data_IF_679990085464
#
_entry.id   IF_679990085464
#
_cell.length_a   1.000
_cell.length_b   1.000
_cell.length_c   1.000
_cell.angle_alpha   90.00
_cell.angle_beta   90.00
_cell.angle_gamma   90.00
#
_symmetry.space_group_name_H-M   'P 1'
#
loop_
_entity.id
_entity.type
_entity.pdbx_description
1 polymer ?
#
# COMPACT_ATOMS: atom_id res chain seq x y z
N UNK A 1 27.40 18.98 40.97
CA UNK A 1 26.03 19.64 40.13
C UNK A 1 25.57 18.32 39.45
N UNK A 2 25.02 17.42 40.25
CA UNK A 2 24.63 16.20 39.99
C UNK A 2 23.01 15.72 39.69
N UNK A 3 22.47 15.98 39.12
CA UNK A 3 21.28 14.97 38.64
C UNK A 3 20.33 14.95 37.54
N UNK A 4 21.50 14.70 36.37
CA UNK A 4 20.71 14.02 34.89
C UNK A 4 21.79 12.92 34.42
N UNK A 5 22.20 11.87 35.26
CA UNK A 5 23.24 10.92 34.90
C UNK A 5 22.46 9.51 35.07
N UNK A 6 21.26 9.16 36.08
CA UNK A 6 20.87 8.32 37.19
C UNK A 6 19.53 7.77 36.68
N UNK A 7 19.18 7.71 35.41
CA UNK A 7 17.75 7.49 34.57
C UNK A 7 17.73 6.62 33.74
N UNK A 8 19.33 5.90 32.96
CA UNK A 8 19.22 5.05 32.25
C UNK A 8 19.75 3.72 32.49
N UNK A 9 20.16 3.38 33.74
CA UNK A 9 20.35 1.77 34.08
C UNK A 9 19.28 0.97 34.80
N UNK A 10 18.09 1.38 35.05
CA UNK A 10 17.28 1.23 35.92
C UNK A 10 16.28 -0.10 35.19
N UNK A 11 16.31 -0.46 34.00
CA UNK A 11 15.38 -1.44 33.07
C UNK A 11 16.02 -2.90 32.23
N UNK A 12 17.47 -2.96 33.16
CA UNK A 12 18.42 -3.93 32.33
C UNK A 12 18.13 -5.04 33.86
N UNK A 13 18.09 -5.11 34.60
CA UNK A 13 18.10 -6.15 36.06
C UNK A 13 16.50 -6.77 36.66
N UNK A 14 15.83 -7.84 35.42
CA UNK A 14 14.97 -8.28 36.40
C UNK A 14 14.59 -9.55 35.37
N UNK A 15 15.62 -10.05 34.78
CA UNK A 15 15.33 -11.90 34.31
C UNK A 15 16.45 -12.77 35.18
N UNK A 16 15.52 -13.67 36.09
CA UNK A 16 15.75 -15.26 36.42
C UNK A 16 15.30 -15.19 38.12
N UNK A 17 14.39 -15.44 37.90
CA UNK A 17 13.62 -16.57 38.63
C UNK A 17 12.43 -17.29 38.72
N UNK A 18 12.16 -18.37 38.29
CA UNK A 18 10.80 -19.03 37.76
C UNK A 18 10.42 -20.30 37.31
N UNK A 19 11.63 -21.17 37.75
CA UNK A 19 11.28 -22.72 37.53
C UNK A 19 10.51 -23.44 36.49
N UNK A 20 11.33 -23.93 35.82
CA UNK A 20 10.92 -25.60 35.18
C UNK A 20 10.13 -26.46 35.78
N UNK A 21 8.98 -27.06 34.96
CA UNK A 21 8.33 -28.15 34.67
C UNK A 21 7.67 -28.20 33.44
N UNK A 22 8.63 -29.33 32.73
CA UNK A 22 8.15 -30.49 31.93
C UNK A 22 8.75 -31.13 31.05
N UNK A 23 9.75 -32.70 31.24
CA UNK A 23 9.93 -32.79 30.24
C UNK A 23 9.70 -34.01 29.78
N UNK A 24 10.10 -33.86 28.54
CA UNK A 24 10.51 -35.63 27.23
C UNK A 24 8.68 -35.27 26.61
N UNK A 25 8.63 -36.05 25.28
CA UNK A 25 9.60 -36.72 24.28
C UNK A 25 10.36 -36.46 23.27
N UNK A 26 11.39 -37.13 22.44
CA UNK A 26 11.73 -37.42 20.95
C UNK A 26 11.99 -36.68 20.39
N UNK A 27 12.68 -36.41 19.64
CA UNK A 27 13.16 -36.42 18.61
C UNK A 27 12.75 -36.85 17.16
N UNK A 28 12.44 -36.51 15.83
CA UNK A 28 12.75 -37.39 15.07
C UNK A 28 13.22 -36.33 14.23
N UNK A 29 14.91 -36.31 13.63
CA UNK A 29 15.23 -35.58 12.14
C UNK A 29 14.72 -35.51 11.15
N UNK A 30 14.55 -34.93 10.18
CA UNK A 30 14.48 -35.07 8.65
C UNK A 30 15.36 -33.47 8.04
N UNK A 31 16.12 -33.66 7.33
CA UNK A 31 16.51 -32.57 6.44
C UNK A 31 15.68 -32.46 5.37
N UNK A 32 15.64 -31.82 4.68
CA UNK A 32 15.19 -31.70 2.94
C UNK A 32 15.38 -30.27 2.72
N UNK A 33 16.51 -30.65 1.62
CA UNK A 33 17.14 -29.20 1.04
C UNK A 33 16.11 -28.61 -0.35
N UNK A 34 16.33 -27.27 -0.30
CA UNK A 34 15.86 -26.57 -1.61
C UNK A 34 14.86 -26.86 -2.22
N UNK A 35 13.97 -25.89 -2.71
CA UNK A 35 13.96 -25.26 -4.40
C UNK A 35 14.02 -24.16 -3.92
N UNK A 36 14.59 -22.76 -4.62
CA UNK A 36 14.41 -21.62 -4.54
C UNK A 36 13.65 -21.23 -5.95
N UNK A 37 12.36 -21.14 -6.53
CA UNK A 37 11.23 -21.20 -7.21
C UNK A 37 11.10 -19.20 -7.12
N UNK A 38 11.80 -18.59 -8.06
CA UNK A 38 11.53 -17.39 -9.12
C UNK A 38 10.63 -17.90 -9.98
N UNK A 39 9.82 -17.26 -9.54
CA UNK A 39 8.87 -16.22 -10.76
C UNK A 39 7.51 -15.58 -10.67
N UNK A 40 6.97 -14.78 -10.73
CA UNK A 40 5.15 -14.44 -11.53
C UNK A 40 4.78 -13.32 -9.77
N UNK A 41 5.07 -11.95 -10.89
CA UNK A 41 4.15 -10.99 -10.05
C UNK A 41 3.12 -11.83 -11.30
N UNK A 42 2.01 -11.82 -10.85
CA UNK A 42 0.85 -11.52 -11.32
C UNK A 42 -0.66 -12.77 -10.25
N UNK A 43 -0.82 -11.85 -9.57
CA UNK A 43 -2.71 -12.63 -8.91
C UNK A 43 -3.72 -11.24 -8.84
N UNK A 44 -4.31 -11.13 -10.16
CA UNK A 44 -5.34 -10.03 -10.26
C UNK A 44 -6.43 -11.25 -9.24
N UNK A 45 -6.41 -10.54 -7.69
CA UNK A 45 -7.48 -11.52 -7.04
C UNK A 45 -9.10 -11.08 -7.52
N UNK A 46 -10.06 -11.76 -8.41
CA UNK A 46 -10.99 -11.29 -8.06
C UNK A 46 -11.90 -11.59 -7.67
N UNK A 47 -12.88 -10.29 -7.82
CA UNK A 47 -13.14 -9.32 -6.51
C UNK A 47 -14.83 -9.86 -6.51
N UNK A 48 -15.16 -11.51 -5.77
CA UNK A 48 -16.29 -11.90 -5.29
C UNK A 48 -16.91 -11.66 -4.21
N UNK A 49 -17.15 -10.39 -3.71
CA UNK A 49 -17.68 -10.60 -1.99
C UNK A 49 -18.76 -9.18 -2.31
N UNK A 50 -19.80 -9.27 -2.88
CA UNK A 50 -21.45 -8.86 -2.35
C UNK A 50 -22.31 -9.14 -3.75
N UNK A 51 -23.57 -10.33 -2.95
CA UNK A 51 -24.63 -9.95 -3.03
C UNK A 51 -25.47 -10.16 -1.84
N UNK A 52 -25.60 -8.99 -1.33
CA UNK A 52 -26.59 -8.75 -0.26
C UNK A 52 -28.03 -7.73 -0.44
N UNK A 53 -28.72 -8.12 -1.89
CA UNK A 53 -29.91 -7.75 -1.78
C UNK A 53 -30.80 -7.02 -0.70
N UNK A 54 -31.64 -6.05 -0.46
CA UNK A 54 -32.53 -5.91 0.99
C UNK A 54 -33.50 -6.90 0.57
N UNK A 55 -33.92 -7.03 2.18
CA UNK A 55 -35.07 -7.75 2.51
C UNK A 55 -36.09 -6.96 2.77
N UNK A 56 -36.90 -5.89 2.06
CA UNK A 56 -38.04 -5.54 2.98
C UNK A 56 -39.44 -6.35 2.57
N UNK A 57 -40.34 -6.35 3.72
CA UNK A 57 -41.69 -7.09 3.31
C UNK A 57 -42.47 -6.24 2.42
N UNK A 58 -43.81 -7.30 1.95
CA UNK A 58 -44.66 -7.00 1.91
C UNK A 58 -45.42 -8.08 1.89
N UNK A 59 -46.93 -8.04 2.23
CA UNK A 59 -47.70 -8.69 2.55
C UNK A 59 -48.65 -9.58 1.21
N UNK A 60 -48.91 -10.35 0.68
CA UNK A 60 -50.46 -10.99 0.68
C UNK A 60 -50.68 -11.99 0.10
N UNK A 61 -51.38 -12.96 0.19
CA UNK A 61 -51.97 -14.42 -0.25
C UNK A 61 -52.58 -14.24 -1.60
N UNK A 62 -52.21 -15.28 -2.48
CA UNK A 62 -53.46 -15.12 -3.38
C UNK A 62 -54.98 -16.17 -3.12
N UNK A 63 -55.82 -15.77 -4.27
CA UNK A 63 -56.70 -16.45 -4.46
C UNK A 63 -57.35 -16.21 -5.37
N UNK A 64 -57.68 -17.38 -6.69
CA UNK A 64 -57.97 -17.73 -7.50
C UNK A 64 -59.30 -16.86 -7.48
N UNK A 65 -59.56 -16.91 -9.09
CA UNK A 65 -61.12 -17.14 -9.78
C UNK A 65 -60.70 -17.18 -11.14
N UNK A 66 -62.00 -17.71 -11.92
CA UNK A 66 -61.51 -18.21 -13.30
C UNK A 66 -62.17 -17.20 -14.76
N UNK A 67 -61.65 -18.03 -15.91
CA UNK A 67 -62.29 -18.30 -17.33
C UNK A 67 -61.67 -17.36 -18.21
N UNK A 68 -61.16 -17.43 -19.32
CA UNK A 68 -62.25 -18.12 -20.54
C UNK A 68 -61.35 -17.26 -21.71
N UNK A 69 -61.13 -17.66 -22.55
CA UNK A 69 -61.42 -17.53 -24.64
C UNK A 69 -62.03 -16.24 -24.56
N UNK A 70 -61.34 -15.32 -25.99
CA UNK A 70 -60.97 -16.16 -26.90
C UNK A 70 -60.78 -14.91 -27.84
N UNK A 71 -60.21 -15.27 -29.22
CA UNK A 71 -59.50 -14.80 -30.35
C UNK A 71 -60.66 -13.52 -31.05
N UNK A 72 -59.13 -12.83 -31.97
CA UNK A 72 -59.45 -11.93 -32.94
C UNK A 72 -59.29 -10.34 -32.53
N UNK A 73 -58.70 -9.70 -33.57
CA UNK A 73 -58.39 -9.55 -34.75
C UNK A 73 -58.51 -8.14 -35.78
N UNK A 74 -57.38 -7.34 -36.31
CA UNK A 74 -57.52 -6.54 -37.22
C UNK A 74 -57.64 -4.94 -36.61
N UNK A 75 -56.83 -3.93 -36.50
CA UNK A 75 -57.38 -2.90 -37.86
C UNK A 75 -58.33 -2.05 -37.57
N UNK A 76 -58.47 -0.60 -37.32
CA UNK A 76 -58.50 0.53 -38.22
C UNK A 76 -58.40 1.68 -37.65
N UNK A 77 -57.39 2.68 -38.51
CA UNK A 77 -57.25 3.95 -38.55
C UNK A 77 -58.62 5.32 -38.71
N UNK A 78 -58.26 6.02 -38.19
CA UNK A 78 -59.19 7.13 -38.78
C UNK A 78 -58.60 8.67 -38.48
N UNK A 79 -58.09 9.87 -39.44
CA UNK A 79 -58.00 11.04 -39.17
C UNK A 79 -58.84 11.73 -38.82
N UNK A 80 -58.47 12.89 -38.87
CA UNK A 80 -59.64 14.57 -39.20
C UNK A 80 -59.71 15.02 -37.74
N UNK A 81 -59.51 16.45 -37.74
CA UNK A 81 -58.85 17.80 -38.70
C UNK A 81 -58.72 18.88 -37.43
N UNK A 82 -57.28 19.51 -37.79
CA UNK A 82 -57.03 21.27 -37.89
C UNK A 82 -57.95 22.26 -37.63
N UNK A 83 -57.13 23.53 -36.85
CA UNK A 83 -57.52 24.71 -37.03
C UNK A 83 -56.33 25.22 -35.80
N UNK A 84 -54.86 25.84 -36.76
CA UNK A 84 -54.83 26.68 -37.24
C UNK A 84 -54.31 27.97 -36.33
N UNK A 85 -52.94 28.68 -36.10
CA UNK A 85 -52.48 29.86 -35.59
C UNK A 85 -52.93 31.14 -36.45
N UNK A 86 -52.44 32.34 -36.28
CA UNK A 86 -50.89 33.05 -35.75
C UNK A 86 -51.37 34.43 -35.39
N UNK A 87 -50.41 35.37 -35.50
CA UNK A 87 -48.83 35.54 -35.37
C UNK A 87 -48.52 36.67 -34.67
N UNK A 88 -47.50 36.94 -34.52
CA UNK A 88 -46.66 38.42 -34.06
C UNK A 88 -45.67 38.90 -32.54
N UNK A 89 -44.76 38.96 -32.21
CA UNK A 89 -43.73 39.10 -33.74
C UNK A 89 -42.92 40.29 -33.88
N UNK A 90 -41.76 40.83 -32.43
CA UNK A 90 -40.79 41.65 -33.53
C UNK A 90 -39.38 41.44 -33.07
N UNK A 91 -38.18 41.99 -33.65
CA UNK A 91 -37.23 41.59 -33.32
C UNK A 91 -36.14 42.58 -33.27
N UNK A 92 -35.05 43.07 -32.26
CA UNK A 92 -34.13 44.33 -32.09
C UNK A 92 -32.79 43.79 -31.69
N UNK A 93 -31.26 44.02 -32.10
CA UNK A 93 -30.16 43.85 -31.97
C UNK A 93 -30.12 44.95 -31.99
N UNK A 94 -28.72 45.55 -30.77
CA UNK A 94 -27.65 46.56 -31.06
C UNK A 94 -26.78 45.64 -29.91
N UNK A 95 -25.07 46.76 -30.37
CA UNK A 95 -24.24 46.15 -29.81
C UNK A 95 -22.67 46.66 -29.40
N UNK A 96 -22.22 46.59 -28.72
CA UNK A 96 -20.76 47.59 -28.17
C UNK A 96 -21.45 48.21 -26.89
N UNK A 97 -20.74 48.53 -26.34
CA UNK A 97 -19.30 48.34 -25.49
C UNK A 97 -18.96 48.89 -24.07
N UNK A 98 -18.34 48.43 -23.13
CA UNK A 98 -16.93 47.28 -23.40
C UNK A 98 -16.70 46.90 -21.36
N UNK A 99 -15.51 45.83 -21.71
CA UNK A 99 -14.60 45.70 -20.53
C UNK A 99 -15.25 45.27 -19.15
N UNK A 100 -15.32 44.06 -18.56
CA UNK A 100 -15.00 43.08 -17.46
C UNK A 100 -14.82 41.73 -18.01
N UNK A 101 -13.78 41.32 -17.49
CA UNK A 101 -13.39 40.08 -17.96
C UNK A 101 -13.99 38.94 -17.54
N UNK A 102 -14.44 37.54 -18.38
CA UNK A 102 -14.35 36.29 -18.10
C UNK A 102 -14.78 35.51 -16.93
N UNK A 103 -16.39 35.78 -16.62
CA UNK A 103 -17.75 35.04 -16.10
C UNK A 103 -18.64 34.49 -16.97
N UNK A 104 -17.78 33.90 -17.77
CA UNK A 104 -18.73 33.24 -19.09
C UNK A 104 -17.85 31.66 -18.84
N UNK A 105 -17.57 30.64 -17.91
CA UNK A 105 -17.77 29.29 -17.36
C UNK A 105 -18.81 28.74 -17.41
N UNK A 106 -19.65 28.34 -18.90
CA UNK A 106 -20.58 27.34 -19.11
C UNK A 106 -21.48 26.87 -18.06
N UNK A 107 -22.71 27.76 -18.01
CA UNK A 107 -23.83 27.17 -17.84
C UNK A 107 -24.79 26.38 -19.12
N UNK A 108 -24.32 25.96 -19.31
CA UNK A 108 -24.54 25.12 -20.54
C UNK A 108 -25.40 23.67 -20.51
N UNK A 109 -26.71 24.01 -20.33
CA UNK A 109 -27.72 23.02 -20.22
C UNK A 109 -27.77 22.02 -19.47
N UNK A 110 -27.04 21.47 -18.14
CA UNK A 110 -27.77 20.47 -17.77
C UNK A 110 -28.75 20.34 -17.00
N UNK A 111 -29.29 19.68 -16.56
CA UNK A 111 -30.07 19.16 -15.91
C UNK A 111 -29.29 18.47 -14.39
N UNK A 112 -29.62 18.98 -13.41
CA UNK A 112 -28.47 19.16 -12.26
C UNK A 112 -28.71 17.83 -11.56
N UNK A 113 -27.25 17.02 -12.08
CA UNK A 113 -27.22 15.90 -11.84
C UNK A 113 -26.75 15.56 -10.30
N UNK A 114 -28.02 14.27 -9.90
CA UNK A 114 -27.96 14.48 -8.75
C UNK A 114 -26.83 13.56 -7.89
N UNK A 115 -26.81 12.78 -6.99
CA UNK A 115 -26.59 11.54 -5.88
C UNK A 115 -26.52 10.55 -6.60
N UNK A 116 -27.70 10.33 -7.11
CA UNK A 116 -28.59 9.13 -7.63
C UNK A 116 -28.04 8.77 -9.51
N UNK A 117 -27.63 10.12 -10.01
CA UNK A 117 -27.06 9.93 -11.20
C UNK A 117 -25.50 9.55 -10.97
N UNK A 118 -24.76 10.21 -9.84
CA UNK A 118 -23.86 9.30 -9.56
C UNK A 118 -23.47 7.94 -8.80
N UNK A 119 -24.84 7.83 -8.32
CA UNK A 119 -24.57 6.11 -8.52
C UNK A 119 -25.21 5.56 -9.50
N UNK A 120 -25.81 6.01 -10.46
CA UNK A 120 -25.75 5.33 -11.82
C UNK A 120 -24.54 4.93 -12.41
N UNK A 121 -24.09 5.98 -12.41
CA UNK A 121 -22.39 6.28 -12.90
C UNK A 121 -21.62 5.38 -12.35
N UNK A 122 -21.62 5.44 -11.34
CA UNK A 122 -21.12 4.27 -10.28
C UNK A 122 -20.91 3.02 -10.65
N UNK A 123 -22.12 2.26 -10.92
CA UNK A 123 -23.21 1.02 -11.30
C UNK A 123 -22.94 0.18 -12.16
N UNK A 124 -22.83 1.55 -13.06
CA UNK A 124 -22.15 1.24 -15.08
C UNK A 124 -20.57 0.97 -15.03
N UNK A 125 -19.49 1.73 -14.24
CA UNK A 125 -18.17 1.64 -14.36
C UNK A 125 -17.54 3.11 -14.78
N UNK A 126 -18.65 4.20 -14.85
CA UNK A 126 -17.87 4.93 -15.02
C UNK A 126 -17.86 5.99 -13.65
N UNK A 127 -16.59 5.46 -13.00
CA UNK A 127 -16.46 6.02 -11.64
C UNK A 127 -15.58 7.38 -11.71
N UNK A 128 -14.59 7.91 -12.81
CA UNK A 128 -14.88 9.39 -13.02
C UNK A 128 -16.12 10.07 -12.96
N UNK A 129 -16.82 9.83 -13.68
CA UNK A 129 -17.99 10.82 -13.66
C UNK A 129 -18.76 10.39 -12.19
N UNK A 130 -18.96 9.29 -11.76
CA UNK A 130 -19.66 9.52 -10.67
C UNK A 130 -18.80 10.19 -9.18
N UNK A 131 -17.34 10.54 -9.42
CA UNK A 131 -16.27 10.96 -8.59
C UNK A 131 -16.20 12.91 -9.18
N UNK A 132 -17.02 12.87 -9.72
CA UNK A 132 -17.37 14.25 -10.60
C UNK A 132 -18.27 14.83 -9.84
N UNK A 133 -19.65 14.14 -10.15
CA UNK A 133 -20.66 14.66 -9.36
C UNK A 133 -20.79 14.42 -8.17
N UNK A 134 -20.17 13.46 -6.99
CA UNK A 134 -20.36 13.64 -5.38
C UNK A 134 -18.76 14.64 -5.47
N UNK A 135 -18.43 14.91 -6.02
CA UNK A 135 -17.27 16.19 -6.20
C UNK A 135 -18.13 17.34 -5.96
N UNK A 136 -19.26 17.46 -6.87
CA UNK A 136 -19.69 18.84 -6.79
C UNK A 136 -20.54 19.12 -5.80
N UNK A 137 -21.37 17.97 -5.19
CA UNK A 137 -22.40 17.46 -3.94
C UNK A 137 -21.33 18.22 -3.16
N UNK A 138 -20.21 17.38 -2.75
CA UNK A 138 -19.41 17.86 -2.18
C UNK A 138 -18.98 19.62 -1.09
N UNK A 139 -18.86 19.67 -2.62
CA UNK A 139 -18.30 21.29 -2.81
C UNK A 139 -19.80 22.34 -1.76
N UNK A 140 -21.19 21.91 -2.28
CA UNK A 140 -22.20 22.43 -1.67
C UNK A 140 -22.64 21.88 -0.16
N UNK A 141 -21.94 20.94 -0.11
CA UNK A 141 -21.92 20.37 1.66
C UNK A 141 -20.87 21.16 2.54
N UNK A 142 -19.89 21.18 2.21
CA UNK A 142 -18.85 22.32 2.53
C UNK A 142 -18.93 23.31 2.52
N UNK A 143 -19.59 24.16 1.96
CA UNK A 143 -20.21 25.55 2.06
C UNK A 143 -21.04 25.75 2.93
N UNK A 144 -22.45 24.81 3.36
CA UNK A 144 -23.06 24.80 4.27
C UNK A 144 -22.48 24.63 5.76
N UNK A 145 -21.62 23.15 5.49
CA UNK A 145 -20.62 23.41 7.02
C UNK A 145 -19.96 24.67 7.16
N UNK A 146 -19.26 25.31 6.53
CA UNK A 146 -18.88 26.43 6.75
C UNK A 146 -19.57 27.47 8.03
N UNK A 147 -20.77 27.60 8.06
CA UNK A 147 -21.62 28.54 8.28
C UNK A 147 -22.13 27.84 9.49
N UNK A 148 -21.44 26.70 9.83
CA UNK A 148 -21.65 25.64 11.13
C UNK A 148 -23.22 26.35 12.27
N UNK A 149 -22.53 27.89 12.47
CA UNK A 149 -22.89 28.44 13.38
C UNK A 149 -24.45 29.10 13.30
N UNK A 150 -25.00 29.37 11.83
CA UNK A 150 -26.42 29.21 11.46
C UNK A 150 -27.51 28.42 11.27
N UNK A 151 -26.82 27.04 11.94
CA UNK A 151 -27.21 25.25 11.40
C UNK A 151 -27.63 25.22 13.04
N UNK A 152 -29.24 24.46 13.23
CA UNK A 152 -29.62 23.90 14.60
C UNK A 152 -28.92 22.72 14.80
N UNK A 153 -28.48 21.89 15.35
CA UNK A 153 -27.84 20.87 16.34
C UNK A 153 -28.46 19.71 15.08
N UNK A 154 -29.19 20.07 14.90
CA UNK A 154 -30.06 18.29 13.89
C UNK A 154 -29.66 18.59 12.42
N UNK A 155 -29.56 19.84 11.86
CA UNK A 155 -29.27 20.30 10.57
C UNK A 155 -27.85 19.96 10.89
N UNK A 156 -27.20 20.32 11.51
CA UNK A 156 -25.00 20.05 11.77
C UNK A 156 -25.23 18.79 11.72
N UNK A 157 -26.03 17.97 12.57
CA UNK A 157 -25.79 16.60 12.37
C UNK A 157 -26.21 15.46 11.08
N UNK A 158 -27.05 16.46 10.45
CA UNK A 158 -27.69 15.76 9.22
C UNK A 158 -26.47 15.75 8.46
N UNK A 159 -25.97 17.38 7.89
CA UNK A 159 -24.96 17.66 7.31
C UNK A 159 -23.58 17.16 7.25
N UNK A 160 -23.01 16.58 8.37
CA UNK A 160 -22.14 15.95 8.66
C UNK A 160 -21.99 14.77 8.36
N UNK A 161 -23.16 14.08 8.46
CA UNK A 161 -23.77 13.08 7.92
C UNK A 161 -23.69 12.23 7.17
N UNK A 162 -24.14 13.52 6.09
CA UNK A 162 -24.12 13.53 4.21
C UNK A 162 -22.30 13.55 3.67
N UNK A 163 -21.93 14.87 4.19
CA UNK A 163 -20.45 14.96 3.86
C UNK A 163 -19.60 13.89 3.93
N UNK A 164 -19.97 12.67 5.45
CA UNK A 164 -19.45 11.21 5.76
C UNK A 164 -19.60 10.65 4.26
N UNK A 165 -21.02 10.50 4.31
CA UNK A 165 -21.36 10.01 2.76
C UNK A 165 -20.40 10.32 1.67
N UNK A 166 -20.54 11.18 1.04
CA UNK A 166 -19.95 11.76 0.23
C UNK A 166 -18.62 11.59 -0.18
N UNK A 167 -17.82 11.78 0.58
CA UNK A 167 -16.58 11.72 1.28
C UNK A 167 -16.28 10.21 1.16
N UNK A 168 -16.97 9.17 1.70
CA UNK A 168 -16.82 7.43 1.81
C UNK A 168 -17.55 6.97 0.28
N UNK A 169 -18.15 7.49 -0.63
CA UNK A 169 -18.12 7.15 -2.07
C UNK A 169 -17.28 7.19 -2.74
N UNK A 170 -16.80 9.53 -2.68
CA UNK A 170 -15.52 9.84 -3.47
C UNK A 170 -14.72 8.67 -3.17
N UNK A 171 -13.88 8.22 -2.16
CA UNK A 171 -13.03 7.42 -1.56
C UNK A 171 -13.34 5.96 -2.12
N UNK A 172 -14.39 5.01 -2.35
CA UNK A 172 -14.58 4.29 -2.65
C UNK A 172 -14.45 4.00 -4.21
N UNK A 173 -15.18 5.55 -5.45
CA UNK A 173 -14.52 5.45 -6.56
C UNK A 173 -13.03 5.64 -6.51
N UNK A 174 -12.29 6.08 -5.60
CA UNK A 174 -10.95 6.77 -5.67
C UNK A 174 -10.01 4.94 -5.81
N UNK A 175 -10.31 3.74 -4.95
CA UNK A 175 -9.96 2.60 -4.83
C UNK A 175 -10.73 1.94 -6.42
N UNK A 176 -11.67 1.97 -6.52
CA UNK A 176 -11.76 1.54 -8.05
C UNK A 176 -11.01 1.82 -9.10
N UNK A 177 -10.55 3.13 -8.98
CA UNK A 177 -9.45 3.78 -9.78
C UNK A 177 -7.95 3.39 -9.79
N UNK A 178 -7.58 2.54 -8.46
CA UNK A 178 -6.48 2.36 -7.61
C UNK A 178 -5.71 3.82 -7.51
N UNK A 179 -6.58 4.65 -7.12
CA UNK A 179 -5.68 5.98 -6.95
C UNK A 179 -5.76 5.77 -4.95
N UNK A 180 -4.93 4.98 -4.59
CA UNK A 180 -5.29 4.63 -2.98
C UNK A 180 -5.02 6.14 -2.14
N UNK A 181 -3.98 6.77 -2.78
CA UNK A 181 -3.90 8.25 -1.52
C UNK A 181 -4.61 9.03 -1.55
N UNK A 182 -5.40 9.09 -3.15
CA UNK A 182 -6.92 9.97 -2.86
C UNK A 182 -8.06 9.11 -2.30
N UNK A 183 -8.02 7.86 -2.24
CA UNK A 183 -9.07 7.20 -1.13
C UNK A 183 -8.59 7.14 0.25
N UNK A 184 -7.32 7.52 0.85
CA UNK A 184 -6.79 7.60 2.03
C UNK A 184 -7.67 9.37 2.34
N UNK A 185 -7.22 9.92 1.95
CA UNK A 185 -7.52 11.14 1.94
C UNK A 185 -9.36 11.68 2.00
N UNK A 186 -9.81 11.05 0.97
CA UNK A 186 -11.07 10.91 1.01
C UNK A 186 -11.86 10.04 2.51
N UNK A 187 -11.48 9.43 2.48
CA UNK A 187 -11.52 8.61 3.95
C UNK A 187 -11.49 8.87 5.30
N UNK A 188 -10.32 10.08 5.30
CA UNK A 188 -9.99 10.66 6.20
C UNK A 188 -10.91 11.76 6.85
N UNK A 189 -11.42 12.35 5.36
CA UNK A 189 -12.50 13.52 5.86
C UNK A 189 -13.75 12.94 6.10
N UNK A 190 -14.18 11.58 6.09
CA UNK A 190 -15.49 10.91 5.91
C UNK A 190 -15.36 10.88 7.12
N UNK A 191 -14.16 9.91 8.01
CA UNK A 191 -13.92 9.44 9.26
C UNK A 191 -14.51 10.78 10.10
N UNK A 192 -13.50 11.97 10.18
CA UNK A 192 -13.68 12.78 10.73
C UNK A 192 -15.23 13.83 10.93
N UNK A 193 -15.88 13.42 10.30
CA UNK A 193 -17.43 13.56 10.02
C UNK A 193 -18.25 12.26 10.61
N UNK A 194 -18.27 11.23 10.39
CA UNK A 194 -19.04 10.15 11.18
C UNK A 194 -18.22 8.83 11.35
N UNK A 195 -17.42 9.34 12.81
CA UNK A 195 -16.67 8.09 13.56
C UNK A 195 -17.46 6.73 13.94
N UNK A 196 -18.78 6.63 13.57
CA UNK A 196 -19.01 5.52 14.05
C UNK A 196 -19.45 4.75 12.48
N UNK A 197 -19.26 4.50 11.51
CA UNK A 197 -19.67 4.34 10.38
C UNK A 197 -18.51 3.12 9.96
N UNK A 198 -18.32 2.03 10.19
CA UNK A 198 -17.47 0.89 10.36
C UNK A 198 -17.27 0.88 8.49
N UNK A 199 -17.82 1.29 7.99
CA UNK A 199 -17.65 1.24 6.48
C UNK A 199 -16.55 2.42 5.92
N UNK A 200 -16.36 3.45 6.47
CA UNK A 200 -15.05 4.51 6.68
C UNK A 200 -13.91 3.70 7.42
N UNK A 201 -13.90 3.10 8.05
CA UNK A 201 -12.93 2.36 8.47
C UNK A 201 -12.29 1.25 7.70
N UNK A 202 -13.35 0.76 7.11
CA UNK A 202 -12.62 -0.53 5.90
C UNK A 202 -12.25 0.20 4.84
N UNK A 203 -13.01 1.44 4.71
CA UNK A 203 -12.06 2.12 3.28
C UNK A 203 -10.48 2.33 3.41
N UNK A 204 -10.48 3.32 4.44
CA UNK A 204 -9.49 3.68 5.12
C UNK A 204 -8.19 2.51 5.35
N UNK A 205 -8.23 1.68 5.83
CA UNK A 205 -7.61 0.19 6.53
C UNK A 205 -7.46 -0.33 5.05
N UNK A 206 -8.13 -0.40 4.07
CA UNK A 206 -7.77 -1.26 2.42
C UNK A 206 -6.61 0.02 2.04
N UNK A 207 -7.28 0.99 1.62
CA UNK A 207 -6.17 2.19 1.01
C UNK A 207 -5.16 2.14 1.46
N UNK A 208 -4.64 2.40 2.94
CA UNK A 208 -3.32 2.21 3.51
C UNK A 208 -3.02 0.89 3.11
N UNK A 209 -3.33 -0.25 3.06
CA UNK A 209 -2.72 -1.50 3.04
C UNK A 209 -2.63 -1.30 1.45
N UNK A 210 -3.26 -1.10 0.22
CA UNK A 210 -2.55 -0.78 -1.21
C UNK A 210 -1.84 -0.04 -1.82
N UNK A 211 -1.58 0.70 -0.10
CA UNK A 211 -0.06 2.02 -0.25
C UNK A 211 0.97 0.94 0.29
N UNK A 212 0.80 0.30 1.10
CA UNK A 212 2.03 -0.82 1.71
C UNK A 212 2.22 -0.38 3.25
N UNK A 213 1.35 1.06 3.55
CA UNK A 213 1.51 1.60 5.31
C UNK A 213 0.72 0.08 6.08
N UNK A 214 1.49 -1.14 6.33
CA UNK A 214 0.44 -1.87 6.87
C UNK A 214 -0.07 -1.37 8.01
N UNK A 215 1.39 -1.19 9.16
CA UNK A 215 0.78 -0.82 10.32
C UNK A 215 -0.43 0.42 10.31
N UNK A 216 -0.22 1.51 9.74
CA UNK A 216 -1.66 2.09 9.58
C UNK A 216 -3.10 1.20 9.97
N UNK A 217 -2.46 0.55 8.53
CA UNK A 217 -3.68 0.06 8.16
C UNK A 217 -4.35 -0.59 9.35
N UNK A 218 -3.35 -1.60 10.14
CA UNK A 218 -3.65 -2.83 11.31
C UNK A 218 -4.30 -2.05 12.38
N UNK A 219 -3.83 -0.82 12.78
CA UNK A 219 -3.90 0.12 13.54
C UNK A 219 -5.67 0.51 13.42
N UNK A 220 -5.90 1.02 11.73
CA UNK A 220 -7.18 1.59 11.16
C UNK A 220 -8.30 0.00 11.64
N UNK A 221 -8.10 -0.47 11.55
CA UNK A 221 -8.64 -1.82 11.53
C UNK A 221 -9.21 -2.31 13.04
N UNK A 222 -8.12 -2.11 13.45
CA UNK A 222 -8.59 -2.31 14.99
C UNK A 222 -9.81 -1.18 15.65
N UNK A 223 -9.51 0.07 15.64
CA UNK A 223 -10.26 1.23 15.79
C UNK A 223 -11.77 0.95 15.32
N UNK A 224 -11.75 0.39 13.84
CA UNK A 224 -12.85 -0.53 13.13
C UNK A 224 -13.90 -0.97 14.28
N UNK A 225 -13.10 -2.53 14.45
CA UNK A 225 -13.18 -3.56 15.40
C UNK A 225 -13.79 -3.40 16.75
N UNK A 226 -13.03 -2.23 17.48
CA UNK A 226 -13.65 -1.58 18.83
C UNK A 226 -15.07 -1.09 18.79
N UNK A 227 -16.10 -0.25 17.29
CA UNK A 227 -16.68 0.03 16.86
C UNK A 227 -18.39 -1.18 16.85
N UNK A 228 -17.51 -2.08 16.17
CA UNK A 228 -18.41 -2.93 15.39
C UNK A 228 -17.47 -3.65 15.15
N UNK A 229 -17.78 -5.69 15.24
CA UNK A 229 -16.54 -6.98 14.94
C UNK A 229 -17.11 -7.19 13.49
N UNK A 230 -16.91 -6.77 12.21
CA UNK A 230 -17.52 -6.51 11.08
C UNK A 230 -16.60 -7.96 10.74
N UNK A 231 -17.12 -8.57 10.38
CA UNK A 231 -16.32 -9.72 9.23
C UNK A 231 -14.84 -9.44 8.26
N UNK A 232 -15.95 -8.56 7.90
CA UNK A 232 -15.14 -7.53 6.64
C UNK A 232 -13.52 -6.77 7.31
N UNK A 233 -13.94 -6.09 7.99
CA UNK A 233 -13.23 -5.75 8.91
C UNK A 233 -11.77 -7.21 9.72
N UNK A 234 -12.37 -7.91 10.06
CA UNK A 234 -11.14 -9.32 10.81
C UNK A 234 -10.73 -10.06 9.68
N UNK A 235 -11.51 -10.29 8.34
CA UNK A 235 -10.60 -10.92 7.55
C UNK A 235 -9.42 -9.78 6.82
N UNK A 236 -9.86 -8.64 7.00
CA UNK A 236 -9.02 -8.05 5.96
C UNK A 236 -7.33 -7.78 7.63
N UNK A 237 -7.83 -7.79 8.39
CA UNK A 237 -6.72 -7.57 9.40
C UNK A 237 -5.59 -8.75 9.33
N UNK A 238 -6.65 -10.19 9.03
CA UNK A 238 -5.53 -11.50 9.22
C UNK A 238 -4.85 -11.22 7.51
N UNK A 239 -5.29 -10.51 6.29
CA UNK A 239 -4.82 -10.62 5.39
C UNK A 239 -3.32 -9.61 5.25
N UNK A 240 -3.96 -8.18 6.00
CA UNK A 240 -2.71 -7.18 6.33
C UNK A 240 -1.69 -7.97 6.93
N UNK A 241 -1.70 -8.47 8.14
CA UNK A 241 -0.97 -9.33 9.06
C UNK A 241 0.26 -10.31 7.92
N UNK A 242 -0.97 -11.03 7.36
CA UNK A 242 0.30 -11.90 6.45
C UNK A 242 1.10 -11.52 5.02
N UNK A 243 0.48 -10.19 4.74
CA UNK A 243 1.37 -9.17 3.83
C UNK A 243 2.76 -8.70 4.13
N UNK A 244 2.13 -8.47 5.51
CA UNK A 244 3.38 -7.46 6.49
C UNK A 244 4.25 -8.58 6.99
N UNK A 245 4.36 -10.02 7.56
CA UNK A 245 4.79 -10.62 7.56
C UNK A 245 5.92 -11.28 6.85
N UNK A 246 5.16 -11.41 5.55
CA UNK A 246 5.91 -11.84 4.15
C UNK A 246 6.98 -10.80 3.69
N UNK A 247 6.32 -9.57 3.65
CA UNK A 247 7.02 -8.18 3.52
C UNK A 247 8.35 -8.19 4.52
N UNK A 248 8.14 -8.89 5.64
CA UNK A 248 9.67 -8.81 6.84
C UNK A 248 10.56 -9.84 5.96
N UNK A 249 10.16 -10.78 6.43
CA UNK A 249 10.71 -11.85 5.67
C UNK A 249 11.60 -11.58 5.06
N UNK A 250 10.85 -11.23 3.21
CA UNK A 250 11.68 -10.99 2.45
C UNK A 250 12.23 -9.78 2.45
N UNK A 251 12.24 -9.08 3.44
CA UNK A 251 13.64 -7.93 3.81
C UNK A 251 14.88 -8.34 4.68
N UNK A 252 14.03 -8.81 5.65
CA UNK A 252 15.04 -9.81 6.16
C UNK A 252 16.16 -10.43 5.51
N UNK A 253 15.77 -11.79 4.53
CA UNK A 253 16.15 -12.26 3.57
C UNK A 253 17.21 -11.33 2.61
N UNK A 254 16.84 -10.08 2.17
CA UNK A 254 17.59 -9.05 1.31
C UNK A 254 18.82 -8.75 2.28
N UNK A 255 18.34 -8.15 3.64
CA UNK A 255 19.21 -7.19 4.41
C UNK A 255 20.32 -8.73 4.71
N UNK A 256 20.01 -9.92 5.15
CA UNK A 256 21.26 -10.70 4.89
C UNK A 256 22.18 -11.15 3.89
N UNK A 257 20.98 -11.42 2.61
CA UNK A 257 22.10 -11.41 1.47
C UNK A 257 23.33 -10.29 1.04
N UNK A 258 22.78 -9.26 0.94
CA UNK A 258 23.52 -8.00 1.34
C UNK A 258 24.67 -8.01 1.96
N UNK A 259 24.50 -8.60 3.18
CA UNK A 259 25.58 -8.60 4.34
C UNK A 259 26.43 -9.13 4.24
N UNK A 260 25.98 -10.70 3.64
CA UNK A 260 27.13 -11.68 3.42
C UNK A 260 28.09 -11.69 2.19
N UNK A 261 27.51 -10.70 0.85
CA UNK A 261 28.26 -10.61 0.06
C UNK A 261 29.06 -8.92 0.02
N UNK A 262 28.41 -8.46 1.03
CA UNK A 262 29.66 -7.03 1.46
C UNK A 262 30.68 -7.83 2.67
N UNK A 263 30.71 -8.78 3.10
CA UNK A 263 31.83 -9.73 3.84
C UNK A 263 32.96 -10.17 3.18
N UNK A 264 32.05 -11.20 2.16
CA UNK A 264 32.83 -11.73 1.39
C UNK A 264 33.85 -11.26 0.72
N UNK A 265 33.30 -9.80 -0.10
CA UNK A 265 34.06 -8.65 -1.24
C UNK A 265 35.28 -7.94 0.27
N UNK A 266 35.48 -7.85 1.30
CA UNK A 266 36.23 -7.21 1.93
C UNK A 266 37.52 -8.05 2.27
N UNK A 267 37.25 -8.68 3.01
CA UNK A 267 37.97 -9.52 2.80
C UNK A 267 38.97 -10.58 2.08
N UNK A 268 38.65 -11.06 0.78
CA UNK A 268 38.81 -11.83 0.23
C UNK A 268 40.19 -10.63 -0.82
N UNK A 269 39.40 -9.50 -0.94
CA UNK A 269 40.51 -8.80 -1.56
C UNK A 269 41.95 -8.12 -1.23
N UNK A 270 41.79 -8.24 0.52
CA UNK A 270 42.76 -7.55 1.61
C UNK A 270 43.77 -9.16 1.43
N UNK A 271 43.04 -10.24 1.83
CA UNK A 271 44.00 -11.40 2.20
C UNK A 271 44.44 -11.96 0.95
N UNK A 272 43.93 -11.69 -0.02
CA UNK A 272 44.74 -12.23 -1.47
C UNK A 272 46.01 -11.51 -1.92
N UNK A 273 45.52 -10.05 -1.37
CA UNK A 273 46.79 -9.03 -1.67
C UNK A 273 47.95 -9.15 -0.69
N UNK A 274 47.86 -9.29 1.04
CA UNK A 274 48.80 -9.53 1.51
C UNK A 274 49.43 -10.65 1.44
N UNK A 275 48.90 -11.97 1.11
CA UNK A 275 49.15 -12.93 0.86
C UNK A 275 50.57 -13.25 -0.07
N UNK A 276 49.55 -12.41 -1.72
CA UNK A 276 50.43 -12.43 -2.75
C UNK A 276 52.07 -11.42 -2.60
N UNK A 277 51.62 -10.55 -1.58
CA UNK A 277 53.30 -10.06 -1.47
C UNK A 277 53.94 -10.37 -0.02
N UNK A 278 53.53 -11.18 0.54
CA UNK A 278 54.25 -12.01 2.06
C UNK A 278 55.22 -13.27 1.13
N UNK A 279 54.37 -13.77 0.72
CA UNK A 279 54.87 -15.13 -0.71
C UNK A 279 56.20 -14.52 -1.70
N UNK A 280 55.70 -13.26 -2.53
CA UNK A 280 57.35 -12.98 -3.10
C UNK A 280 58.52 -12.44 -2.57
N UNK A 281 58.10 -11.31 -1.23
CA UNK A 281 59.01 -11.29 -0.17
C UNK A 281 59.95 -12.06 0.51
N UNK A 282 58.96 -13.00 0.85
CA UNK A 282 59.35 -14.70 1.22
C UNK A 282 60.99 -15.14 0.86
N UNK A 283 60.15 -15.42 -0.74
CA UNK A 283 60.82 -15.84 -2.06
C UNK A 283 62.31 -15.19 -2.30
N UNK A 284 62.02 -14.01 -2.24
CA UNK A 284 63.44 -12.63 -2.12
C UNK A 284 64.42 -12.98 -0.78
N UNK A 285 63.74 -13.10 -0.13
CA UNK A 285 65.10 -13.37 1.11
C UNK A 285 65.02 -14.32 1.41
N UNK A 286 64.68 -15.51 0.96
CA UNK A 286 65.46 -16.90 1.28
C UNK A 286 66.50 -17.03 -0.13
N UNK A 287 66.12 -16.74 -1.32
CA UNK A 287 67.02 -16.18 -2.73
C UNK A 287 68.50 -15.54 -1.93
N UNK A 288 68.23 -14.35 -1.37
CA UNK A 288 69.44 -14.00 -0.32
C UNK A 288 70.00 -14.67 0.32
N UNK A 289 69.38 -15.55 1.21
CA UNK A 289 70.29 -15.77 2.11
C UNK A 289 70.85 -17.12 1.47
N UNK A 290 70.39 -17.80 0.59
CA UNK A 290 71.03 -18.97 -0.36
C UNK A 290 71.99 -18.09 -1.11
N UNK A 291 72.03 -17.09 -1.46
CA UNK A 291 73.27 -15.99 -2.00
C UNK A 291 74.55 -16.28 -1.00
N UNK A 292 73.94 -15.79 0.51
CA UNK A 292 75.08 -14.98 1.32
C UNK A 292 75.58 -16.84 2.05
N UNK A 293 74.79 -17.70 2.17
CA UNK A 293 75.43 -19.41 2.38
C UNK A 293 76.50 -19.72 1.41
N UNK A 294 76.00 -19.75 0.06
CA UNK A 294 76.91 -19.91 -1.54
C UNK A 294 78.07 -19.24 -1.34
N UNK A 295 77.88 -17.32 -1.25
CA UNK A 295 79.40 -16.69 -0.74
C UNK A 295 80.67 -17.24 0.17
N UNK A 296 79.68 -17.60 1.66
CA UNK A 296 80.50 -18.03 3.07
C UNK A 296 81.17 -19.49 2.49
N UNK A 297 80.13 -20.05 2.08
CA UNK A 297 80.64 -21.72 1.95
C UNK A 297 82.06 -21.35 0.04
N UNK A 298 81.97 -20.39 -0.59
CA UNK A 298 83.06 -20.29 -1.51
C UNK A 298 84.19 -19.73 -1.00
N UNK A 299 84.23 -18.54 -0.22
CA UNK A 299 84.85 -17.68 0.60
C UNK A 299 85.79 -18.97 1.82
N UNK A 300 85.14 -20.18 2.60
CA UNK A 300 85.91 -20.91 3.28
C UNK A 300 86.04 -21.78 2.59
N UNK A 301 85.73 -22.11 1.45
CA UNK A 301 86.64 -23.00 0.14
C UNK A 301 87.97 -22.41 -0.02
N UNK A 302 88.00 -21.16 -0.66
CA UNK A 302 89.48 -20.27 -1.15
C UNK A 302 89.95 -20.13 0.53
N UNK A 303 89.42 -19.91 1.46
CA UNK A 303 90.83 -19.56 2.75
C UNK A 303 91.57 -21.26 3.07
N UNK A 304 90.68 -22.50 3.30
CA UNK A 304 91.01 -24.07 3.03
C UNK A 304 92.06 -23.94 1.97
N UNK A 305 92.33 -23.64 0.52
CA UNK A 305 93.08 -23.47 -0.56
C UNK A 305 94.26 -22.76 0.11
N UNK A 306 94.07 -21.77 0.24
CA UNK A 306 95.06 -20.67 0.86
C UNK A 306 95.98 -21.23 1.93
N UNK A 307 95.64 -20.98 2.98
CA UNK A 307 95.88 -21.98 4.37
C UNK A 307 96.45 -23.26 3.60
N UNK A 308 96.27 -24.14 3.10
CA UNK A 308 96.85 -25.38 2.69
C UNK A 308 98.44 -24.99 1.83
N UNK A 309 98.00 -23.94 1.22
CA UNK A 309 99.33 -23.43 0.06
C UNK A 309 100.30 -22.87 0.85
N UNK A 310 100.04 -22.16 2.25
CA UNK A 310 101.11 -21.71 2.88
C UNK A 310 101.70 -22.46 3.96
N UNK A 311 101.08 -23.61 4.35
CA UNK A 311 101.92 -25.30 4.73
C UNK A 311 102.43 -25.72 4.32
N UNK A 312 102.42 -25.85 2.64
CA UNK A 312 103.37 -26.49 2.09
C UNK A 312 104.65 -25.60 1.73
N UNK A 313 104.31 -24.26 1.95
CA UNK A 313 105.81 -23.40 1.56
C UNK A 313 106.47 -22.90 2.83
N UNK A 314 106.18 -23.61 4.35
CA UNK A 314 106.64 -24.07 5.31
C UNK A 314 107.59 -24.83 6.15
N UNK A 315 107.77 -25.60 4.98
CA UNK A 315 108.54 -27.03 5.17
C UNK A 315 109.33 -27.52 4.24
#
# INVERSE_FOLDING_TARGET
MDSLYSSTQNSLSNLNQGNDKYNHAKSAENNDNENVDTDVCDESENNELSKSSPSENDTTKENQDNNGNTKEEKDKEKKVVINECPPDGEDNQKKLSSDSMDDKYLEEQNEKETRDDANAKYKYGDYEGAIKIWLRGLRSINYVLSKKEELTSERLESFQKLHATYCSNIAQGFMKLSKFSECVKYSLMALESDKKNVKIYFRLAKGYFMLGEYDKSIQVINEGIEIDNDIALVNLLSLVKKKKETFLKKEKHMMKYIFDNLKDKSIIQEEKCYNSIFRTVYSLVTLLLMFVYAFFVRSSSVLARTLRKWKIKSS
#
